data_IF_961990088833
#
_entry.id   IF_961990088833
#
_cell.length_a   1.000
_cell.length_b   1.000
_cell.length_c   1.000
_cell.angle_alpha   90.00
_cell.angle_beta   90.00
_cell.angle_gamma   90.00
#
_symmetry.space_group_name_H-M   'P 1'
#
loop_
_entity.id
_entity.type
_entity.pdbx_description
1 polymer ?
#
# COMPACT_ATOMS: atom_id res chain seq x y z
N UNK A 1 6.85 20.97 9.55
CA UNK A 1 7.24 19.71 8.35
C UNK A 1 7.91 18.67 8.97
N UNK A 2 7.06 17.70 9.32
CA UNK A 2 8.52 16.76 10.59
C UNK A 2 9.08 15.96 9.82
N UNK A 3 10.63 15.79 9.96
CA UNK A 3 11.21 15.11 9.13
C UNK A 3 10.91 13.36 9.58
N UNK A 4 10.84 12.54 8.69
CA UNK A 4 10.57 11.02 9.01
C UNK A 4 11.52 10.65 7.91
N UNK A 5 13.08 10.67 8.01
CA UNK A 5 13.90 9.82 7.63
C UNK A 5 14.32 9.34 8.64
N UNK A 6 13.12 8.15 8.35
CA UNK A 6 13.50 6.67 8.80
C UNK A 6 14.34 6.10 7.50
N UNK A 7 15.20 5.58 7.42
CA UNK A 7 15.56 4.43 6.11
C UNK A 7 14.73 4.31 4.82
N UNK A 8 13.87 5.24 4.31
CA UNK A 8 12.72 4.91 3.72
C UNK A 8 12.92 3.74 2.78
N UNK A 9 13.72 3.24 1.92
CA UNK A 9 14.32 1.86 1.31
C UNK A 9 14.33 0.18 1.63
N UNK A 10 13.90 0.73 3.23
CA UNK A 10 13.47 -0.89 4.31
C UNK A 10 12.22 -1.37 4.23
N UNK A 11 11.48 -0.26 3.29
CA UNK A 11 9.30 -0.16 3.42
C UNK A 11 9.41 0.00 2.08
N UNK A 12 8.15 -1.27 1.83
CA UNK A 12 7.11 -0.49 0.61
C UNK A 12 5.98 0.18 1.26
N UNK A 13 5.24 0.60 0.49
CA UNK A 13 4.01 1.16 1.02
C UNK A 13 2.56 0.94 0.46
N UNK A 14 1.37 0.34 1.24
CA UNK A 14 0.61 -0.09 0.61
C UNK A 14 -0.29 1.47 0.83
N UNK A 15 -0.58 1.93 -0.03
CA UNK A 15 -1.47 3.83 -0.36
C UNK A 15 -2.98 3.47 -0.99
N UNK A 16 -3.53 3.48 -0.41
CA UNK A 16 -5.23 3.52 -0.27
C UNK A 16 -5.50 4.87 -0.56
N UNK A 17 -6.56 5.36 -1.47
CA UNK A 17 -7.36 6.73 -1.70
C UNK A 17 -8.25 6.89 -1.55
N UNK A 18 -8.41 7.27 -0.30
CA UNK A 18 -9.83 7.82 0.50
C UNK A 18 -10.94 8.64 -0.24
N UNK A 19 -10.14 9.64 -0.95
CA UNK A 19 -11.40 10.99 -1.29
C UNK A 19 -10.26 11.53 -2.43
N UNK A 20 -11.19 11.96 -3.69
CA UNK A 20 -10.57 12.77 -4.57
C UNK A 20 -9.67 11.46 -5.61
N UNK A 21 -8.92 11.83 -6.56
CA UNK A 21 -8.44 10.90 -7.24
C UNK A 21 -6.91 11.66 -7.80
N UNK A 22 -6.39 10.80 -8.07
CA UNK A 22 -4.43 10.91 -8.15
C UNK A 22 -3.85 10.16 -8.66
N UNK A 23 -2.98 10.55 -9.49
CA UNK A 23 -2.16 9.59 -10.83
C UNK A 23 -0.76 9.59 -10.38
N UNK A 24 -0.33 7.76 -10.67
CA UNK A 24 1.00 7.71 -10.02
C UNK A 24 1.87 7.09 -11.07
N UNK A 25 2.94 7.86 -11.28
CA UNK A 25 3.76 7.50 -12.20
C UNK A 25 5.10 6.78 -12.02
N UNK A 26 5.39 5.26 -12.19
CA UNK A 26 6.41 4.68 -11.35
C UNK A 26 6.75 3.37 -12.31
N UNK A 27 8.18 3.71 -12.60
CA UNK A 27 8.87 2.10 -13.33
C UNK A 27 8.72 2.87 -15.00
N UNK A 28 7.98 3.54 -15.34
CA UNK A 28 7.70 3.77 -16.69
C UNK A 28 5.89 3.67 -17.08
N UNK A 29 5.23 3.07 -15.90
CA UNK A 29 3.76 2.83 -15.87
C UNK A 29 3.03 4.45 -15.29
N UNK A 30 1.99 4.49 -15.58
CA UNK A 30 0.78 5.52 -15.09
C UNK A 30 -0.14 4.84 -14.67
N UNK A 31 -0.59 4.90 -13.37
CA UNK A 31 -1.73 4.40 -12.45
C UNK A 31 -2.81 5.15 -12.15
N UNK A 32 -3.77 5.49 -12.24
CA UNK A 32 -4.82 6.42 -11.91
C UNK A 32 -5.78 5.61 -10.64
N UNK A 33 -5.68 6.21 -9.60
CA UNK A 33 -6.16 5.95 -8.63
C UNK A 33 -7.73 6.91 -8.38
N UNK A 34 -8.96 5.67 -8.36
CA UNK A 34 -10.02 6.62 -7.43
C UNK A 34 -10.17 6.74 -5.98
N UNK A 35 -10.83 6.56 -5.55
CA UNK A 35 -11.68 6.58 -3.65
C UNK A 35 -11.56 5.13 -3.90
N UNK A 36 -11.18 4.41 -3.01
CA UNK A 36 -11.26 2.89 -2.79
C UNK A 36 -9.75 1.94 -3.49
N UNK A 37 -9.40 2.48 -4.43
CA UNK A 37 -8.49 1.77 -4.91
C UNK A 37 -7.25 2.02 -4.03
N UNK A 38 -6.07 0.75 -4.20
CA UNK A 38 -4.99 0.92 -4.11
C UNK A 38 -3.70 0.51 -4.92
N UNK A 39 -2.58 0.90 -4.26
CA UNK A 39 -1.49 0.71 -5.19
C UNK A 39 -0.19 0.50 -3.86
N UNK A 40 1.13 -0.79 -4.21
CA UNK A 40 2.13 -0.64 -3.40
C UNK A 40 3.16 -0.07 -4.18
N UNK A 41 3.90 0.67 -3.34
CA UNK A 41 5.26 1.59 -3.93
C UNK A 41 6.55 0.98 -3.07
N UNK A 42 7.22 0.66 -3.84
CA UNK A 42 8.75 0.47 -3.00
C UNK A 42 9.58 1.84 -2.72
N UNK A 43 9.48 1.79 -1.70
CA UNK A 43 9.93 3.01 -0.57
C UNK A 43 11.81 3.60 -1.85
N UNK A 44 12.33 2.25 -2.29
CA UNK A 44 13.51 2.46 -2.68
C UNK A 44 13.45 3.19 -4.11
N UNK A 45 13.16 3.36 -4.46
CA UNK A 45 12.18 3.69 -5.84
C UNK A 45 11.63 4.60 -6.38
N UNK A 46 12.40 5.67 -6.93
CA UNK A 46 11.44 7.23 -7.28
C UNK A 46 10.09 6.29 -8.20
N UNK A 47 9.46 7.94 -7.54
CA UNK A 47 7.52 7.39 -7.93
C UNK A 47 7.81 8.88 -8.38
N UNK A 48 6.52 9.22 -8.73
CA UNK A 48 6.18 10.60 -8.75
C UNK A 48 4.30 10.58 -8.53
N UNK A 49 3.71 11.19 -7.72
CA UNK A 49 2.45 10.99 -7.33
C UNK A 49 1.82 12.44 -7.20
N UNK A 50 0.75 12.30 -8.43
CA UNK A 50 0.65 13.90 -8.41
C UNK A 50 -1.14 13.80 -8.42
N UNK A 51 -1.70 14.82 -7.45
CA UNK A 51 -2.81 14.75 -6.65
C UNK A 51 -3.71 15.61 -7.99
N UNK A 52 -4.95 15.30 -8.42
CA UNK A 52 -6.07 15.96 -9.35
C UNK A 52 -6.34 16.56 -8.69
N UNK A 53 -7.06 16.65 -7.18
CA UNK A 53 -8.10 17.45 -6.60
C UNK A 53 -7.42 17.39 -5.19
N UNK A 54 -8.29 17.67 -4.19
CA UNK A 54 -8.62 17.86 -2.71
C UNK A 54 -8.57 15.90 -2.43
N UNK A 55 -7.29 15.60 -1.91
CA UNK A 55 -7.06 14.20 -2.01
C UNK A 55 -6.42 13.57 -0.65
N UNK A 56 -7.51 12.48 -0.20
CA UNK A 56 -7.08 12.12 1.11
C UNK A 56 -6.32 10.67 0.66
N UNK A 57 -5.33 10.15 1.23
CA UNK A 57 -4.97 9.16 1.30
C UNK A 57 -4.36 8.27 3.17
N UNK A 58 -4.37 7.20 2.72
CA UNK A 58 -3.96 6.39 4.09
C UNK A 58 -2.38 4.90 3.84
N UNK A 59 -1.46 5.58 4.27
CA UNK A 59 -0.30 4.89 3.85
C UNK A 59 0.16 3.88 4.96
N UNK A 60 0.11 2.24 4.18
CA UNK A 60 0.13 1.51 5.61
C UNK A 60 2.46 1.41 5.21
N UNK A 61 3.38 1.07 6.28
CA UNK A 61 4.45 0.90 6.31
C UNK A 61 4.62 -0.96 6.32
N UNK A 62 5.29 -1.22 4.82
CA UNK A 62 5.35 -3.19 4.88
C UNK A 62 6.73 -3.16 5.13
N UNK A 63 7.33 -3.61 5.70
CA UNK A 63 8.74 -4.03 6.62
C UNK A 63 9.11 -4.93 4.93
N UNK A 64 10.16 -4.64 4.23
CA UNK A 64 10.58 -5.22 2.97
C UNK A 64 11.05 -6.51 3.23
N UNK A 65 11.65 -6.98 4.19
CA UNK A 65 12.04 -8.65 4.39
C UNK A 65 10.64 -9.12 4.30
N UNK A 66 9.47 -8.78 5.32
CA UNK A 66 8.27 -9.47 5.41
C UNK A 66 7.70 -9.80 3.76
N UNK A 67 7.70 -8.75 3.15
CA UNK A 67 6.91 -8.43 1.92
C UNK A 67 7.85 -9.50 0.96
N UNK A 68 9.27 -9.14 0.76
CA UNK A 68 9.97 -9.66 0.02
C UNK A 68 10.33 -11.76 0.22
N UNK A 69 10.35 -11.79 1.55
CA UNK A 69 9.72 -13.55 1.98
C UNK A 69 8.50 -13.95 1.16
N UNK A 70 7.66 -12.90 1.36
CA UNK A 70 5.99 -13.88 0.91
C UNK A 70 6.12 -13.83 -0.55
N UNK A 71 6.46 -12.77 -1.47
CA UNK A 71 6.39 -12.59 -2.86
C UNK A 71 7.76 -12.90 -3.55
N UNK A 72 8.97 -12.82 -3.37
CA UNK A 72 10.35 -13.19 -3.85
C UNK A 72 10.74 -11.64 -4.00
N UNK A 73 12.35 -11.42 -4.04
CA UNK A 73 12.65 -10.20 -3.84
C UNK A 73 12.24 -9.04 -4.82
N UNK A 74 10.99 -8.99 -5.48
CA UNK A 74 10.67 -8.24 -6.63
C UNK A 74 9.48 -8.35 -6.76
N UNK A 75 8.62 -8.15 -5.75
CA UNK A 75 7.22 -8.59 -5.64
C UNK A 75 6.36 -7.70 -6.95
N UNK A 76 5.62 -8.87 -7.89
CA UNK A 76 5.25 -7.69 -9.17
C UNK A 76 3.74 -7.18 -8.71
N UNK A 77 3.51 -7.08 -7.33
CA UNK A 77 2.28 -6.08 -6.92
C UNK A 77 2.95 -4.74 -7.41
N UNK A 78 4.03 -4.55 -7.18
CA UNK A 78 4.72 -3.04 -7.29
C UNK A 78 4.25 -2.55 -8.28
N UNK A 79 3.50 -1.16 -8.25
CA UNK A 79 3.15 -0.14 -9.21
C UNK A 79 1.80 -0.66 -10.15
N UNK A 80 1.02 -1.86 -9.27
CA UNK A 80 0.16 -2.12 -9.79
C UNK A 80 -1.26 -1.68 -9.16
N UNK A 81 -2.38 -1.44 -9.81
CA UNK A 81 -3.48 -1.15 -9.58
C UNK A 81 -4.78 -2.33 -9.13
N UNK A 82 -4.28 -1.75 -7.58
CA UNK A 82 -5.32 -2.71 -6.53
C UNK A 82 -6.76 -2.66 -6.32
N UNK A 83 -8.17 -2.66 -7.77
CA UNK A 83 -9.24 -1.77 -7.99
C UNK A 83 -10.15 -2.22 -6.43
N UNK A 84 -10.49 -1.22 -5.80
CA UNK A 84 -11.42 -1.28 -4.39
C UNK A 84 -12.93 -1.86 -5.12
N UNK A 85 -12.89 -1.84 -6.53
CA UNK A 85 -14.55 -2.40 -6.96
C UNK A 85 -13.94 -3.52 -7.20
N UNK A 86 -13.34 -4.68 -7.62
CA UNK A 86 -13.06 -5.63 -7.30
C UNK A 86 -13.93 -6.53 -6.03
N UNK A 87 -13.96 -7.79 -5.83
CA UNK A 87 -14.57 -8.58 -4.97
C UNK A 87 -13.38 -8.61 -3.34
N UNK A 88 -12.12 -8.68 -3.89
CA UNK A 88 -11.07 -9.01 -2.85
C UNK A 88 -10.50 -7.07 -2.55
N UNK A 89 -10.43 -6.09 -3.97
CA UNK A 89 -10.33 -4.74 -3.31
C UNK A 89 -11.20 -4.18 -2.21
N UNK A 90 -12.21 -4.36 -2.84
CA UNK A 90 -13.27 -3.94 -1.68
C UNK A 90 -13.41 -4.64 -0.26
N UNK A 91 -12.74 -5.72 0.17
CA UNK A 91 -12.61 -6.24 1.67
C UNK A 91 -11.35 -5.56 1.79
N UNK A 92 -9.58 -5.17 1.05
CA UNK A 92 -8.82 -5.24 1.44
C UNK A 92 -8.61 -3.51 2.23
N UNK A 93 -9.72 -2.26 1.07
CA UNK A 93 -9.84 -1.16 1.67
C UNK A 93 -10.10 -0.99 2.89
N UNK A 94 -11.22 -1.81 3.57
CA UNK A 94 -11.84 -1.33 5.00
C UNK A 94 -11.10 -2.03 6.16
N UNK A 95 -9.81 -3.07 5.41
CA UNK A 95 -9.53 -3.82 6.38
C UNK A 95 -7.85 -2.80 6.43
N UNK A 96 -7.53 -2.53 5.85
CA UNK A 96 -6.43 -1.47 5.54
C UNK A 96 -6.51 -0.11 6.40
N UNK A 97 -7.87 0.24 6.49
CA UNK A 97 -8.62 1.73 7.63
C UNK A 97 -8.74 0.95 8.89
N UNK A 98 -9.11 -0.28 8.71
CA UNK A 98 -9.12 -0.99 10.40
C UNK A 98 -7.34 -1.25 10.76
N UNK A 99 -6.62 -1.66 9.93
CA UNK A 99 -5.45 -1.34 10.69
C UNK A 99 -4.41 -0.18 11.12
N UNK A 100 -4.99 1.00 10.27
CA UNK A 100 -4.75 2.17 10.87
C UNK A 100 -5.17 2.82 12.09
N UNK A 101 -6.50 2.25 12.92
CA UNK A 101 -6.92 2.93 13.88
C UNK A 101 -6.29 1.72 15.11
N UNK A 102 -5.99 0.62 14.54
CA UNK A 102 -5.26 -0.41 15.57
C UNK A 102 -3.93 -0.67 15.64
N UNK A 103 -3.12 0.65 15.18
CA UNK A 103 -1.62 1.22 15.43
C UNK A 103 -1.27 1.40 17.19
N UNK A 104 -2.46 0.62 17.74
CA UNK A 104 -1.88 1.04 19.09
C UNK A 104 -2.71 -0.19 20.30
N UNK A 105 -2.73 -1.45 19.42
CA UNK A 105 -3.18 -2.57 20.02
C UNK A 105 -1.73 -3.55 19.78
N UNK A 106 -1.97 -4.59 20.67
CA UNK A 106 -0.68 -5.45 21.41
C UNK A 106 0.24 -5.77 20.21
N UNK A 107 1.33 -6.07 20.85
CA UNK A 107 2.20 -6.23 19.09
C UNK A 107 2.01 -7.87 18.25
N UNK A 108 1.69 -8.65 19.18
CA UNK A 108 0.77 -9.82 18.29
C UNK A 108 -0.38 -9.81 17.48
N UNK A 109 -1.12 -9.25 17.89
CA UNK A 109 -2.51 -8.28 17.17
C UNK A 109 -1.85 -7.90 15.84
N UNK A 110 -1.29 -7.04 15.78
CA UNK A 110 -0.52 -6.14 14.78
C UNK A 110 0.24 -7.16 14.12
N UNK A 111 0.91 -7.74 14.35
CA UNK A 111 1.62 -9.20 13.33
C UNK A 111 1.00 -9.89 12.61
N UNK A 112 -0.37 -10.29 13.65
CA UNK A 112 -1.39 -11.21 12.93
C UNK A 112 -2.07 -10.56 11.89
N UNK A 113 -2.84 -9.33 11.88
CA UNK A 113 -3.38 -8.25 10.37
C UNK A 113 -2.47 -7.95 9.84
N UNK A 114 -0.83 -8.03 10.09
CA UNK A 114 -0.24 -7.92 9.23
C UNK A 114 0.06 -8.82 7.96
N UNK A 115 0.07 -10.04 8.69
CA UNK A 115 0.19 -11.25 8.11
C UNK A 115 -0.79 -11.61 7.51
N UNK A 116 -2.44 -11.44 7.76
CA UNK A 116 -3.06 -11.37 7.20
C UNK A 116 -3.64 -10.46 5.82
N UNK A 117 -2.91 -9.13 5.78
CA UNK A 117 -2.81 -7.85 4.68
C UNK A 117 -1.77 -8.73 4.00
N UNK A 118 -0.87 -9.15 3.57
CA UNK A 118 0.13 -10.19 3.11
C UNK A 118 -0.73 -11.29 2.12
N UNK A 119 -1.12 -12.12 3.12
CA UNK A 119 -2.08 -13.11 2.76
C UNK A 119 -2.95 -12.44 1.22
N UNK A 120 -3.99 -11.73 1.59
CA UNK A 120 -4.97 -10.89 1.11
C UNK A 120 -4.50 -10.52 -0.31
N UNK A 121 -3.11 -9.91 -0.48
CA UNK A 121 -2.25 -9.05 -1.41
C UNK A 121 -1.95 -9.95 -2.18
N UNK A 122 -1.78 -11.54 -2.01
CA UNK A 122 -0.88 -12.67 -2.57
C UNK A 122 -1.77 -12.71 -4.41
N UNK A 123 -2.81 -12.82 -4.38
CA UNK A 123 -3.19 -12.86 -5.82
C UNK A 123 -3.38 -11.61 -7.00
N UNK A 124 -2.32 -10.34 -6.30
CA UNK A 124 -2.36 -9.22 -6.96
C UNK A 124 -0.77 -9.16 -7.32
N UNK A 125 -0.17 -10.64 -6.53
CA UNK A 125 1.86 -10.59 -6.86
C UNK A 125 1.69 -11.56 -7.69
N UNK A 126 0.61 -12.29 -8.34
CA UNK A 126 1.10 -13.56 -9.60
C UNK A 126 1.27 -12.48 -10.38
#
# INVERSE_FOLDING_TARGET
>A
MKDIRTNNDDFYFLVHQLQGSAVLQIEGHTVQLEPGDMVVLDAAKPSDFNFLSVSRQTAICLPRQIVEKTYSAHPKIVGRKISGKTNLGSVIGPFVQELFTLLNSPKDEVEAMHRALLALLRPFNE
#
